data_IF_852242908426
#
_entry.id   IF_852242908426
#
_cell.length_a   1.000
_cell.length_b   1.000
_cell.length_c   1.000
_cell.angle_alpha   90.00
_cell.angle_beta   90.00
_cell.angle_gamma   90.00
#
_symmetry.space_group_name_H-M   'P 1'
#
loop_
_entity.id
_entity.type
_entity.pdbx_description
1 polymer ?
#
# COMPACT_ATOMS: atom_id res chain seq x y z
N UNK A 1 14.51 -19.02 4.82
CA UNK A 1 13.77 -17.68 4.28
C UNK A 1 12.62 -16.82 5.94
N UNK A 2 11.55 -17.94 5.81
CA UNK A 2 10.84 -17.85 7.40
C UNK A 2 11.72 -17.47 8.05
N UNK A 3 11.78 -18.06 8.99
CA UNK A 3 13.06 -18.16 9.99
C UNK A 3 13.80 -16.62 10.18
N UNK A 4 14.50 -16.77 9.16
CA UNK A 4 15.77 -15.49 9.32
C UNK A 4 14.88 -13.95 9.35
N UNK A 5 13.46 -13.92 8.67
CA UNK A 5 12.72 -12.69 8.46
C UNK A 5 11.98 -12.94 9.93
N UNK A 6 11.33 -14.10 10.29
CA UNK A 6 10.68 -13.62 11.70
C UNK A 6 11.53 -13.18 12.78
N UNK A 7 12.51 -14.19 12.60
CA UNK A 7 13.31 -13.71 13.88
C UNK A 7 14.00 -11.91 13.94
N UNK A 8 14.05 -11.61 12.80
CA UNK A 8 14.85 -10.43 12.72
C UNK A 8 13.98 -8.97 12.29
N UNK A 9 12.76 -9.22 12.27
CA UNK A 9 11.73 -8.17 12.22
C UNK A 9 11.36 -7.19 13.40
N UNK A 10 11.52 -6.21 13.27
CA UNK A 10 11.47 -5.34 14.32
C UNK A 10 10.41 -5.15 15.40
N UNK A 11 8.84 -5.30 14.59
CA UNK A 11 7.88 -5.07 14.62
C UNK A 11 6.94 -6.76 14.61
N UNK A 12 7.48 -7.25 15.30
CA UNK A 12 7.18 -9.02 15.16
C UNK A 12 5.83 -9.26 15.55
N UNK A 13 5.21 -8.45 16.81
CA UNK A 13 3.75 -8.80 17.30
C UNK A 13 2.99 -8.56 16.29
N UNK A 14 2.55 -7.68 15.21
CA UNK A 14 2.05 -7.15 14.26
C UNK A 14 1.93 -7.87 13.14
N UNK A 15 2.94 -8.62 12.62
CA UNK A 15 3.40 -9.26 11.68
C UNK A 15 3.15 -10.74 11.98
N UNK A 16 1.67 -11.32 11.06
CA UNK A 16 1.26 -12.78 10.71
C UNK A 16 1.96 -13.53 9.51
N UNK A 17 2.75 -13.98 9.75
CA UNK A 17 3.83 -15.40 8.87
C UNK A 17 3.18 -16.17 8.61
N UNK A 18 2.34 -16.02 7.08
CA UNK A 18 1.68 -17.99 6.75
C UNK A 18 2.82 -17.98 5.31
N UNK A 19 2.76 -19.33 5.06
CA UNK A 19 3.32 -19.83 4.27
C UNK A 19 2.66 -20.61 3.33
N UNK A 20 2.51 -20.41 1.91
CA UNK A 20 1.50 -20.79 1.22
C UNK A 20 2.21 -21.48 0.33
N UNK A 21 1.50 -23.20 -0.07
CA UNK A 21 1.95 -23.16 -1.67
C UNK A 21 0.77 -22.76 -2.83
N UNK A 22 1.72 -23.41 -3.65
CA UNK A 22 1.49 -22.32 -4.77
C UNK A 22 -0.22 -22.52 -5.47
N UNK A 23 -0.76 -23.39 -4.92
CA UNK A 23 -1.95 -23.95 -5.50
C UNK A 23 -3.00 -23.62 -4.48
N UNK A 24 -2.74 -23.13 -3.44
CA UNK A 24 -3.74 -22.77 -2.12
C UNK A 24 -3.78 -20.71 -2.53
N UNK A 25 -2.42 -20.47 -3.03
CA UNK A 25 -2.61 -18.93 -3.59
C UNK A 25 -3.49 -19.09 -4.58
N UNK A 26 -3.60 -19.67 -5.63
CA UNK A 26 -3.93 -19.88 -6.87
C UNK A 26 -5.49 -19.83 -6.29
N UNK A 27 -6.00 -21.40 -5.69
CA UNK A 27 -7.48 -20.99 -5.51
C UNK A 27 -8.02 -19.63 -3.84
N UNK A 28 -7.57 -19.46 -3.34
CA UNK A 28 -7.50 -18.23 -2.28
C UNK A 28 -7.68 -16.74 -3.95
N UNK A 29 -7.04 -16.63 -4.10
CA UNK A 29 -7.16 -15.43 -5.81
C UNK A 29 -8.44 -15.82 -6.61
N UNK A 30 -8.84 -17.08 -7.01
CA UNK A 30 -10.00 -17.41 -8.05
C UNK A 30 -11.43 -17.35 -6.80
N UNK A 31 -11.29 -17.77 -5.61
CA UNK A 31 -12.24 -17.45 -4.64
C UNK A 31 -12.25 -15.76 -4.40
N UNK A 32 -11.34 -15.21 -4.48
CA UNK A 32 -11.05 -13.85 -4.03
C UNK A 32 -11.35 -13.50 -1.83
N UNK A 33 -10.78 -14.89 -1.62
CA UNK A 33 -10.05 -14.62 -0.12
C UNK A 33 -8.42 -14.20 0.13
N UNK A 34 -8.25 -13.65 -1.01
CA UNK A 34 -6.07 -13.19 -1.01
C UNK A 34 -6.56 -12.27 0.27
N UNK A 35 -5.53 -12.40 1.41
CA UNK A 35 -5.42 -11.19 2.10
C UNK A 35 -4.24 -11.24 2.35
N UNK A 36 -3.24 -10.73 2.31
CA UNK A 36 -1.77 -10.36 2.08
C UNK A 36 -1.32 -9.38 2.03
N UNK A 37 -0.52 -8.38 3.02
CA UNK A 37 -0.18 -7.20 2.52
C UNK A 37 1.20 -7.86 2.22
N UNK A 38 1.99 -8.42 2.31
CA UNK A 38 3.18 -8.24 1.48
C UNK A 38 3.40 -9.91 1.38
N UNK A 39 3.67 -10.11 -0.29
CA UNK A 39 4.11 -11.86 -0.96
C UNK A 39 5.14 -11.87 -1.47
N UNK A 40 5.89 -12.27 -0.77
CA UNK A 40 7.51 -12.95 -1.38
C UNK A 40 7.16 -14.26 -2.26
N UNK A 41 7.90 -14.44 -3.43
CA UNK A 41 7.62 -15.12 -4.42
C UNK A 41 9.07 -15.34 -5.16
N UNK A 42 8.93 -16.52 -5.62
CA UNK A 42 10.14 -16.96 -6.70
C UNK A 42 9.60 -15.82 -8.22
N UNK A 43 10.44 -16.30 -9.01
CA UNK A 43 10.18 -15.48 -10.42
C UNK A 43 10.04 -16.76 -11.07
N UNK A 44 10.86 -18.11 -10.92
CA UNK A 44 10.57 -19.27 -11.84
C UNK A 44 10.57 -20.43 -10.88
N UNK A 45 9.52 -21.05 -10.44
CA UNK A 45 9.22 -22.52 -9.29
C UNK A 45 10.21 -23.62 -10.29
N UNK A 46 10.52 -24.37 -9.65
CA UNK A 46 11.30 -25.83 -9.70
C UNK A 46 9.99 -26.58 -11.10
N UNK A 47 8.76 -26.18 -10.66
CA UNK A 47 7.57 -27.12 -11.59
C UNK A 47 7.84 -26.28 -12.82
N UNK A 48 8.04 -25.18 -13.34
CA UNK A 48 8.17 -24.20 -14.46
C UNK A 48 6.62 -23.55 -14.33
N UNK A 49 6.61 -23.40 -13.24
CA UNK A 49 5.07 -22.14 -12.93
C UNK A 49 5.63 -21.25 -12.99
N UNK A 50 5.41 -20.05 -13.43
CA UNK A 50 5.98 -18.52 -13.93
C UNK A 50 5.26 -17.53 -12.86
N UNK A 51 6.46 -17.28 -11.86
CA UNK A 51 5.95 -16.22 -10.74
C UNK A 51 5.88 -14.60 -10.58
N UNK A 52 5.80 -14.40 -12.18
CA UNK A 52 5.08 -12.87 -12.53
C UNK A 52 3.81 -12.70 -13.13
N UNK A 53 3.42 -13.95 -13.52
CA UNK A 53 2.22 -14.58 -13.79
C UNK A 53 1.48 -14.23 -12.66
N UNK A 54 2.41 -14.88 -11.58
CA UNK A 54 1.18 -15.35 -10.48
C UNK A 54 1.31 -13.83 -9.64
N UNK A 55 2.23 -12.69 -9.98
CA UNK A 55 2.31 -11.40 -9.32
C UNK A 55 1.08 -10.59 -9.84
N UNK A 56 1.04 -10.92 -11.19
CA UNK A 56 0.51 -9.91 -11.94
C UNK A 56 -1.53 -10.67 -11.47
N UNK A 57 -1.40 -11.48 -11.08
CA UNK A 57 -2.62 -12.00 -10.72
C UNK A 57 -3.22 -11.08 -9.71
N UNK A 58 -2.60 -11.44 -8.35
CA UNK A 58 -2.33 -11.02 -7.14
C UNK A 58 -2.79 -9.30 -7.17
N UNK A 59 -2.02 -8.90 -8.12
CA UNK A 59 -2.20 -7.20 -8.88
C UNK A 59 -3.61 -6.83 -9.11
N UNK A 60 -3.78 -7.74 -9.91
CA UNK A 60 -5.66 -7.46 -10.13
C UNK A 60 -6.39 -7.49 -8.93
N UNK A 61 -6.32 -8.37 -8.01
CA UNK A 61 -7.23 -8.92 -6.80
C UNK A 61 -6.55 -8.36 -5.52
N UNK A 62 -5.34 -7.99 -5.39
CA UNK A 62 -5.11 -7.12 -4.22
C UNK A 62 -3.75 -6.25 -4.24
N UNK A 63 -4.47 -5.11 -5.49
CA UNK A 63 -3.60 -3.95 -5.61
C UNK A 63 -2.78 -3.37 -4.63
N UNK A 64 -3.00 -3.59 -3.35
CA UNK A 64 -2.18 -2.88 -2.18
C UNK A 64 -1.28 -3.70 -1.93
N UNK A 65 -0.96 -5.06 -2.33
CA UNK A 65 -0.20 -5.92 -1.85
C UNK A 65 0.89 -5.77 -2.46
N UNK A 66 2.37 -5.11 -1.42
CA UNK A 66 3.32 -5.70 -1.94
C UNK A 66 4.44 -6.63 -2.08
N UNK A 67 4.34 -7.22 -3.62
CA UNK A 67 5.34 -8.07 -3.65
C UNK A 67 6.77 -7.76 -3.89
N UNK A 68 7.51 -8.47 -3.24
CA UNK A 68 8.64 -9.07 -3.62
C UNK A 68 9.12 -10.50 -4.02
N UNK A 69 10.05 -10.26 -5.35
CA UNK A 69 10.84 -11.50 -6.07
C UNK A 69 11.51 -11.67 -5.14
N UNK A 70 12.14 -13.06 -4.73
CA UNK A 70 13.25 -13.46 -4.14
C UNK A 70 13.72 -14.91 -4.51
N UNK A 71 14.07 -14.28 -5.62
CA UNK A 71 14.84 -15.50 -6.37
C UNK A 71 16.40 -15.87 -6.31
N UNK A 72 16.52 -16.87 -6.88
CA UNK A 72 17.96 -17.38 -7.28
C UNK A 72 19.19 -16.90 -8.03
N UNK A 73 17.91 -16.80 -9.24
CA UNK A 73 18.35 -15.71 -10.51
C UNK A 73 17.04 -15.06 -10.99
N UNK A 74 17.26 -13.96 -12.35
CA UNK A 74 16.69 -13.36 -12.85
C UNK A 74 16.86 -13.84 -14.16
N UNK A 75 15.76 -14.90 -14.99
CA UNK A 75 15.42 -15.67 -16.23
C UNK A 75 15.66 -14.59 -17.14
N UNK A 76 16.37 -14.71 -18.54
CA UNK A 76 16.38 -13.07 -19.38
C UNK A 76 14.86 -13.39 -20.10
N UNK A 77 14.38 -14.50 -20.12
CA UNK A 77 13.20 -14.78 -20.90
C UNK A 77 12.05 -13.51 -19.84
N UNK A 78 12.37 -13.75 -18.88
CA UNK A 78 11.30 -12.75 -17.60
C UNK A 78 11.30 -11.56 -17.56
N UNK A 79 10.12 -10.61 -18.41
CA UNK A 79 9.99 -9.38 -17.90
C UNK A 79 9.39 -9.47 -16.34
N UNK A 80 10.42 -9.04 -15.68
CA UNK A 80 9.84 -8.48 -14.16
C UNK A 80 8.68 -7.32 -14.10
N UNK A 81 8.64 -6.19 -14.97
CA UNK A 81 7.91 -5.25 -14.89
C UNK A 81 6.65 -4.92 -15.33
N UNK A 82 6.42 -6.40 -15.94
CA UNK A 82 4.91 -7.10 -16.59
C UNK A 82 4.40 -6.96 -15.02
N UNK A 83 4.87 -6.97 -13.87
CA UNK A 83 3.76 -7.20 -12.55
C UNK A 83 4.45 -5.92 -11.74
N UNK A 84 3.78 -5.10 -11.04
CA UNK A 84 3.94 -3.95 -9.97
C UNK A 84 4.49 -4.81 -8.38
N UNK A 85 5.70 -4.86 -8.66
CA UNK A 85 6.68 -5.16 -7.09
C UNK A 85 7.36 -3.89 -6.97
N UNK A 86 7.89 -3.86 -5.60
CA UNK A 86 8.44 -3.26 -4.48
C UNK A 86 9.73 -3.38 -4.92
N UNK A 87 10.29 -4.87 -4.89
CA UNK A 87 11.76 -5.10 -4.98
C UNK A 87 12.19 -6.36 -5.63
N UNK A 88 13.18 -6.98 -6.93
CA UNK A 88 13.24 -8.34 -6.81
C UNK A 88 14.92 -8.25 -6.52
N UNK A 89 15.15 -9.32 -5.52
CA UNK A 89 16.36 -9.73 -4.62
C UNK A 89 17.08 -10.91 -5.07
N UNK A 90 18.19 -10.71 -5.26
CA UNK A 90 18.77 -12.64 -5.14
C UNK A 90 18.92 -13.22 -4.02
N UNK A 91 18.60 -14.49 -4.03
CA UNK A 91 19.08 -15.41 -2.90
C UNK A 91 20.72 -15.69 -2.42
N UNK A 92 20.84 -15.78 -1.25
CA UNK A 92 22.52 -15.50 -1.01
C UNK A 92 23.37 -13.76 -1.60
N UNK A 93 22.87 -13.54 -2.24
CA UNK A 93 23.88 -12.49 -2.63
C UNK A 93 23.27 -11.00 -1.71
N UNK A 94 21.64 -10.76 -1.26
CA UNK A 94 21.36 -10.21 -0.90
C UNK A 94 19.97 -10.09 0.24
N UNK A 95 20.92 -11.21 1.40
CA UNK A 95 20.34 -11.93 2.18
C UNK A 95 20.21 -10.91 3.44
N UNK A 96 21.50 -10.51 3.70
CA UNK A 96 21.34 -9.32 4.64
C UNK A 96 20.56 -7.82 4.71
N UNK A 97 20.79 -7.84 3.21
CA UNK A 97 19.59 -6.49 2.68
C UNK A 97 17.96 -6.91 3.14
N UNK A 98 17.79 -8.15 2.63
CA UNK A 98 16.58 -8.50 2.43
C UNK A 98 15.45 -8.39 4.41
N UNK A 99 16.40 -8.49 5.14
CA UNK A 99 15.86 -8.16 6.47
C UNK A 99 15.69 -6.84 6.81
N UNK A 100 16.82 -5.99 6.20
CA UNK A 100 16.51 -4.40 6.13
C UNK A 100 15.41 -3.93 5.23
N UNK A 101 15.32 -4.73 4.61
CA UNK A 101 14.14 -3.81 3.54
C UNK A 101 12.41 -4.51 4.05
N UNK A 102 12.82 -5.51 4.47
CA UNK A 102 11.52 -5.82 5.01
C UNK A 102 11.01 -5.14 6.30
N UNK A 103 12.15 -4.77 6.99
CA UNK A 103 11.37 -3.49 8.61
C UNK A 103 11.27 -2.50 7.85
N UNK A 104 11.72 -2.08 6.88
CA UNK A 104 11.60 -0.86 5.88
C UNK A 104 9.85 -0.64 5.52
N UNK A 105 9.94 -1.74 4.86
CA UNK A 105 8.38 -2.05 4.00
C UNK A 105 7.69 -2.26 4.97
N UNK A 106 7.58 -2.68 6.15
CA UNK A 106 6.76 -2.92 7.71
C UNK A 106 6.62 -1.16 8.14
N UNK A 107 7.74 -0.63 8.40
CA UNK A 107 7.74 0.44 9.21
C UNK A 107 6.69 1.10 8.34
N UNK A 108 7.17 1.55 7.18
CA UNK A 108 6.07 2.33 6.43
C UNK A 108 4.82 1.90 6.37
N UNK A 109 4.50 0.85 6.09
CA UNK A 109 3.10 0.43 5.97
C UNK A 109 2.02 0.70 7.43
N UNK A 110 2.69 0.55 8.50
CA UNK A 110 2.52 0.60 9.86
C UNK A 110 1.91 2.38 10.46
N UNK A 111 2.93 2.99 9.49
CA UNK A 111 3.13 4.25 9.09
C UNK A 111 2.35 4.57 8.49
N UNK A 112 1.95 4.51 7.16
CA UNK A 112 0.57 4.59 6.21
C UNK A 112 -0.67 3.98 6.96
N UNK A 113 -1.03 2.83 7.73
CA UNK A 113 -1.79 2.56 8.77
C UNK A 113 -2.42 3.61 9.98
N UNK A 114 -1.80 4.05 10.46
CA UNK A 114 -1.48 5.48 11.65
C UNK A 114 -1.95 6.72 11.09
N UNK A 115 -1.65 7.00 9.47
CA UNK A 115 -2.23 7.89 8.75
C UNK A 115 -3.70 7.95 7.77
N UNK A 116 -4.29 6.59 8.37
CA UNK A 116 -5.37 6.13 7.54
C UNK A 116 -6.79 7.38 8.19
N UNK A 117 -6.70 7.71 9.05
CA UNK A 117 -7.26 8.68 9.53
C UNK A 117 -7.25 10.17 10.01
N UNK A 118 -7.65 11.05 9.55
CA UNK A 118 -7.43 12.56 9.86
C UNK A 118 -8.21 13.17 10.45
N UNK A 119 -7.90 13.87 11.46
CA UNK A 119 -8.16 15.12 12.64
C UNK A 119 -8.71 16.28 11.97
N UNK A 120 -10.20 16.63 11.60
CA UNK A 120 -10.69 18.06 11.11
C UNK A 120 -11.11 18.38 12.31
N UNK A 121 -10.52 19.83 12.45
CA UNK A 121 -11.19 21.23 13.32
C UNK A 121 -12.16 22.07 12.67
N UNK A 122 -13.19 22.31 12.47
CA UNK A 122 -14.01 23.75 12.33
C UNK A 122 -15.29 24.17 13.08
N UNK A 123 -15.02 25.32 13.61
CA UNK A 123 -16.33 26.02 14.01
C UNK A 123 -16.70 25.36 15.58
N UNK A 124 -15.86 24.46 16.22
CA UNK A 124 -15.62 23.85 17.47
C UNK A 124 -15.79 22.19 17.39
N UNK A 125 -16.16 22.24 15.97
CA UNK A 125 -16.75 21.02 15.74
C UNK A 125 -15.07 20.12 15.98
N UNK A 126 -14.92 18.45 15.81
CA UNK A 126 -13.96 17.89 15.45
C UNK A 126 -14.55 16.90 14.67
N UNK A 127 -13.93 16.43 13.72
CA UNK A 127 -14.59 15.20 13.13
C UNK A 127 -13.84 14.67 12.30
N UNK A 128 -13.46 12.79 12.76
CA UNK A 128 -12.62 12.11 12.14
C UNK A 128 -12.72 11.39 10.55
N UNK A 129 -11.84 11.77 10.14
CA UNK A 129 -12.11 11.10 8.26
C UNK A 129 -11.25 10.34 7.99
N UNK A 130 -12.11 8.84 7.64
CA UNK A 130 -11.09 8.43 6.94
C UNK A 130 -10.38 8.48 5.51
N UNK A 131 -9.57 8.85 5.55
CA UNK A 131 -8.16 8.89 4.02
C UNK A 131 -8.53 8.41 2.90
N UNK A 132 -9.65 6.89 3.06
CA UNK A 132 -9.57 6.49 1.94
C UNK A 132 -11.42 7.30 1.60
N UNK A 133 -11.72 7.73 1.94
CA UNK A 133 -12.86 8.35 1.48
C UNK A 133 -12.88 9.60 1.02
N UNK A 134 -11.61 10.23 1.07
CA UNK A 134 -11.10 11.73 0.73
C UNK A 134 -10.81 11.54 -0.62
N UNK A 135 -11.48 12.37 -2.23
CA UNK A 135 -11.32 11.84 -3.06
C UNK A 135 -10.25 13.37 -3.20
N UNK A 136 -10.57 14.50 -3.08
CA UNK A 136 -9.37 15.60 -3.04
C UNK A 136 -9.69 16.45 -1.98
N UNK A 137 -8.36 17.72 -1.30
CA UNK A 137 -8.54 18.63 -0.84
C UNK A 137 -7.95 19.66 -1.73
N UNK A 138 -9.05 21.08 -1.37
CA UNK A 138 -8.56 22.31 -2.17
C UNK A 138 -8.80 23.34 -0.97
N UNK A 139 -8.16 24.62 -1.34
CA UNK A 139 -8.14 25.97 -0.78
C UNK A 139 -9.26 26.44 -1.46
N UNK A 140 -10.30 26.89 -0.81
CA UNK A 140 -10.42 28.70 -1.35
C UNK A 140 -10.99 29.14 -0.29
N UNK A 141 -11.21 30.28 -0.81
CA UNK A 141 -11.19 31.54 0.14
C UNK A 141 -10.54 31.13 1.77
N UNK A 142 -9.69 31.00 1.67
CA UNK A 142 -8.58 30.34 2.86
C UNK A 142 -8.76 29.56 3.49
N UNK A 143 -9.84 28.74 3.24
CA UNK A 143 -10.60 27.34 4.08
C UNK A 143 -10.25 25.94 2.77
N UNK A 144 -9.58 25.49 4.24
CA UNK A 144 -9.23 24.07 3.47
C UNK A 144 -10.43 23.37 3.23
N UNK A 145 -10.84 22.58 1.93
CA UNK A 145 -12.11 21.93 1.81
C UNK A 145 -11.75 20.71 1.55
N UNK A 146 -12.16 19.99 2.56
CA UNK A 146 -12.09 18.25 1.84
C UNK A 146 -13.52 18.07 1.00
N UNK A 147 -13.14 17.14 0.18
CA UNK A 147 -14.35 16.21 -0.72
C UNK A 147 -14.48 15.07 -0.65
N UNK A 148 -15.27 14.47 0.13
CA UNK A 148 -15.56 13.10 0.29
C UNK A 148 -16.37 12.39 -1.08
N UNK A 149 -16.50 10.94 -0.63
CA UNK A 149 -17.30 10.00 -1.42
C UNK A 149 -18.52 9.89 -1.02
N UNK A 150 -18.54 10.23 0.19
CA UNK A 150 -19.33 9.66 1.52
C UNK A 150 -20.86 11.35 0.68
N UNK A 151 -21.80 11.24 0.14
CA UNK A 151 -22.83 11.52 0.02
C UNK A 151 -24.13 12.02 0.82
N UNK A 152 -24.23 11.00 2.14
CA UNK A 152 -25.02 10.75 2.64
C UNK A 152 -25.34 11.31 3.96
N UNK A 153 -24.45 12.76 4.00
CA UNK A 153 -24.11 13.35 5.08
C UNK A 153 -24.83 14.81 4.65
N UNK A 154 -25.31 15.31 6.10
CA UNK A 154 -25.93 16.65 6.25
C UNK A 154 -25.29 18.09 5.13
N UNK A 155 -23.65 17.41 5.13
CA UNK A 155 -22.58 18.47 4.64
C UNK A 155 -22.16 18.24 3.06
N UNK A 156 -22.85 17.00 2.69
CA UNK A 156 -22.74 16.67 1.26
C UNK A 156 -21.59 16.46 0.51
N UNK A 157 -20.94 15.71 1.81
CA UNK A 157 -19.83 14.76 1.39
C UNK A 157 -17.96 16.34 1.52
N UNK A 158 -18.26 17.23 2.15
CA UNK A 158 -17.92 18.62 2.58
C UNK A 158 -17.14 18.89 4.13
N UNK A 159 -15.72 18.75 3.97
CA UNK A 159 -15.49 19.02 5.26
C UNK A 159 -14.86 20.56 5.72
N UNK A 160 -14.63 21.02 6.46
CA UNK A 160 -13.58 22.15 5.72
C UNK A 160 -12.63 22.49 7.72
N UNK A 161 -11.28 23.34 7.47
CA UNK A 161 -10.45 23.60 8.34
C UNK A 161 -9.24 25.04 7.90
N UNK A 162 -9.17 25.54 8.91
CA UNK A 162 -7.94 26.48 8.38
C UNK A 162 -6.76 26.25 8.34
N UNK A 163 -6.31 24.83 8.39
CA UNK A 163 -4.76 24.82 8.04
C UNK A 163 -4.48 24.47 6.87
N UNK A 164 -3.48 24.90 6.75
CA UNK A 164 -2.98 25.51 5.51
C UNK A 164 -2.27 23.33 5.09
N UNK A 165 -2.17 23.08 3.26
CA UNK A 165 -1.79 22.53 2.93
C UNK A 165 -1.02 21.71 3.62
N UNK A 166 0.36 22.71 3.41
CA UNK A 166 1.90 21.75 3.74
C UNK A 166 2.13 21.19 5.61
N UNK A 167 0.80 21.47 5.71
CA UNK A 167 0.66 20.94 7.10
C UNK A 167 0.19 19.30 7.16
N UNK A 168 -1.25 19.62 6.55
CA UNK A 168 -2.19 19.01 6.04
C UNK A 168 -1.42 17.47 5.08
N UNK A 169 -0.65 17.79 4.70
CA UNK A 169 0.56 16.68 3.84
C UNK A 169 1.09 16.22 4.59
N UNK A 170 1.34 16.51 5.76
CA UNK A 170 2.23 15.18 6.87
C UNK A 170 1.08 14.51 7.39
N UNK A 171 0.33 14.80 7.53
CA UNK A 171 -1.02 13.34 8.10
C UNK A 171 -1.48 12.68 7.59
N UNK A 172 -1.40 12.67 5.89
CA UNK A 172 -2.04 12.34 4.87
C UNK A 172 -1.05 11.17 4.41
N UNK A 173 -1.58 10.19 4.20
CA UNK A 173 -1.27 8.61 3.52
C UNK A 173 -0.13 9.65 2.14
N UNK A 174 0.62 8.24 1.55
CA UNK A 174 1.50 8.39 0.27
C UNK A 174 0.71 8.82 -1.10
N UNK A 175 -0.48 8.10 -0.81
CA UNK A 175 -1.25 8.33 -1.97
C UNK A 175 -2.08 9.35 -2.55
N UNK A 176 -2.08 10.56 -1.58
CA UNK A 176 -2.16 12.22 -1.64
C UNK A 176 -0.91 13.05 -2.52
N UNK A 177 -1.29 13.36 -3.46
CA UNK A 177 -0.28 14.26 -4.34
C UNK A 177 -1.00 15.60 -4.45
N UNK A 178 0.08 16.23 -4.39
CA UNK A 178 -0.05 17.71 -4.08
C UNK A 178 0.12 18.17 -6.04
N UNK A 179 -0.87 19.06 -6.89
CA UNK A 179 -1.49 19.12 -7.98
C UNK A 179 -1.01 20.49 -7.90
N UNK A 180 -1.40 21.41 -6.84
CA UNK A 180 -1.05 22.85 -7.31
C UNK A 180 -0.90 23.17 -5.63
N UNK A 181 -0.42 24.83 -5.84
CA UNK A 181 -0.19 25.51 -4.63
C UNK A 181 -1.83 25.76 -3.64
N UNK A 182 -2.93 25.17 -4.28
CA UNK A 182 -4.09 25.07 -3.64
C UNK A 182 -4.75 23.90 -3.49
N UNK A 183 -4.09 22.78 -4.48
CA UNK A 183 -5.07 21.60 -3.85
C UNK A 183 -3.87 19.94 -4.05
N UNK A 184 -4.65 19.28 -3.73
CA UNK A 184 -4.32 17.77 -3.60
C UNK A 184 -5.12 16.64 -4.04
N UNK A 185 -4.89 15.97 -4.36
CA UNK A 185 -5.90 14.39 -4.96
C UNK A 185 -5.12 13.47 -4.42
N UNK A 186 -5.91 12.57 -4.06
CA UNK A 186 -6.12 10.94 -3.49
C UNK A 186 -5.80 10.26 -5.11
N UNK A 187 -4.67 9.40 -5.36
CA UNK A 187 -4.27 9.29 -6.68
C UNK A 187 -5.13 7.58 -6.67
N UNK A 188 -6.10 7.13 -5.84
CA UNK A 188 -6.92 5.61 -6.00
C UNK A 188 -8.17 6.76 -6.54
N UNK A 189 -8.38 7.84 -6.60
CA UNK A 189 -9.83 7.90 -7.14
C UNK A 189 -9.48 8.89 -8.62
N UNK A 190 -8.13 8.84 -8.79
CA UNK A 190 -7.82 9.14 -10.87
C UNK A 190 -8.38 7.99 -11.68
N UNK A 191 -9.09 8.22 -12.49
CA UNK A 191 -9.21 6.87 -13.66
C UNK A 191 -8.37 7.28 -14.56
N UNK A 192 -7.40 6.20 -15.42
CA UNK A 192 -7.07 6.45 -16.53
C UNK A 192 -8.00 6.51 -18.10
#
# INVERSE_FOLDING_TARGET
LRSQIKNNIIDNENVRFVSYNLDSVMLDIDYQKFDCDIFITELLYPNGKNGVKLAKRINAVAPSCKILFYANKIPEELDIYEANHVNCMLKGRHDARLVTFMNDLVEKMSNDDKKQFIKIRYDRNVNILDCRDIMYIKIENRVTIYYTNKKNDQRDGKYYEYRPLSEIMKDLPDNFVRCSAAAVVNRDYISN
#
